data_IF_020773490473
#
_entry.id   IF_020773490473
#
_cell.length_a   1.000
_cell.length_b   1.000
_cell.length_c   1.000
_cell.angle_alpha   90.00
_cell.angle_beta   90.00
_cell.angle_gamma   90.00
#
_symmetry.space_group_name_H-M   'P 1'
#
loop_
_entity.id
_entity.type
_entity.pdbx_description
1 polymer ?
#
# COMPACT_ATOMS: atom_id res chain seq x y z
N UNK A 1 -28.86 -23.68 59.14
CA UNK A 1 -28.83 -24.39 57.69
C UNK A 1 -28.82 -23.58 56.78
N UNK A 2 -28.05 -22.93 56.50
CA UNK A 2 -27.76 -21.99 55.63
C UNK A 2 -27.42 -21.95 53.72
N UNK A 3 -28.30 -21.83 53.09
CA UNK A 3 -28.34 -21.65 51.99
C UNK A 3 -26.75 -21.21 51.53
N UNK A 4 -25.78 -22.41 50.41
CA UNK A 4 -24.56 -21.75 49.82
C UNK A 4 -24.97 -21.26 48.53
N UNK A 5 -24.34 -19.45 48.96
CA UNK A 5 -24.43 -18.60 47.57
C UNK A 5 -23.72 -19.31 46.52
N UNK A 6 -24.05 -19.17 45.60
CA UNK A 6 -23.79 -19.91 43.80
C UNK A 6 -23.36 -18.50 43.73
N UNK A 7 -22.01 -18.27 43.98
CA UNK A 7 -21.26 -17.41 43.15
C UNK A 7 -21.37 -17.11 41.47
N UNK A 8 -21.61 -17.19 40.12
CA UNK A 8 -21.91 -16.84 39.54
C UNK A 8 -20.07 -17.43 39.15
N UNK A 9 -19.59 -18.81 39.07
CA UNK A 9 -18.27 -18.61 38.28
C UNK A 9 -18.23 -18.21 36.73
N UNK A 10 -17.67 -16.54 36.81
CA UNK A 10 -16.99 -16.17 35.69
C UNK A 10 -15.70 -16.63 35.64
N UNK A 11 -15.66 -18.25 35.25
CA UNK A 11 -14.89 -18.78 35.14
C UNK A 11 -15.17 -19.08 33.38
N UNK A 12 -14.78 -17.70 32.49
CA UNK A 12 -14.31 -18.08 31.23
C UNK A 12 -13.36 -18.98 30.98
N UNK A 13 -14.28 -20.05 30.24
CA UNK A 13 -12.78 -21.46 29.96
C UNK A 13 -11.84 -20.43 29.51
N UNK A 14 -10.27 -20.26 29.23
CA UNK A 14 -9.23 -19.48 28.86
C UNK A 14 -9.37 -19.94 27.18
N UNK A 15 -9.80 -20.80 26.70
CA UNK A 15 -9.95 -21.51 25.85
C UNK A 15 -11.76 -21.58 24.84
N UNK A 16 -12.46 -20.61 25.72
CA UNK A 16 -14.10 -20.47 25.05
C UNK A 16 -13.88 -20.05 23.83
N UNK A 17 -14.87 -20.39 22.95
CA UNK A 17 -14.67 -19.29 21.60
C UNK A 17 -15.67 -18.01 21.70
N UNK A 18 -16.02 -17.89 22.27
CA UNK A 18 -16.55 -16.68 23.50
C UNK A 18 -15.42 -15.34 23.31
N UNK A 19 -14.18 -16.22 24.82
CA UNK A 19 -13.24 -15.17 24.74
C UNK A 19 -12.61 -14.81 23.70
N UNK A 20 -12.62 -15.66 22.59
CA UNK A 20 -11.89 -15.58 21.64
C UNK A 20 -12.01 -14.30 20.04
N UNK A 21 -13.61 -14.60 19.89
CA UNK A 21 -14.75 -13.80 19.49
C UNK A 21 -14.17 -12.09 20.13
N UNK A 22 -14.43 -12.19 21.68
CA UNK A 22 -13.70 -10.86 22.55
C UNK A 22 -12.46 -10.24 22.12
N UNK A 23 -11.48 -11.50 22.12
CA UNK A 23 -9.88 -11.09 21.44
C UNK A 23 -9.76 -10.85 20.26
N UNK A 24 -10.67 -11.38 19.80
CA UNK A 24 -10.46 -10.52 17.82
C UNK A 24 -11.12 -9.42 17.68
N UNK A 25 -12.24 -8.89 18.33
CA UNK A 25 -13.07 -7.52 18.61
C UNK A 25 -11.73 -5.93 19.20
N UNK A 26 -11.35 -6.64 20.04
CA UNK A 26 -9.83 -6.06 20.98
C UNK A 26 -8.69 -5.85 20.22
N UNK A 27 -8.35 -7.05 19.17
CA UNK A 27 -7.25 -6.77 18.23
C UNK A 27 -7.34 -6.27 17.11
N UNK A 28 -8.98 -6.25 16.59
CA UNK A 28 -9.57 -5.18 15.57
C UNK A 28 -9.02 -3.73 16.00
N UNK A 29 -9.37 -3.66 17.22
CA UNK A 29 -9.57 -1.92 18.01
C UNK A 29 -8.12 -1.42 17.44
N UNK A 30 -7.29 -2.32 18.32
CA UNK A 30 -5.98 -1.69 17.93
C UNK A 30 -5.12 -2.33 16.73
N UNK A 31 -6.43 -2.88 15.72
CA UNK A 31 -5.28 -2.72 14.29
C UNK A 31 -5.91 -1.65 13.33
N UNK A 32 -7.11 -0.74 14.23
CA UNK A 32 -7.33 0.33 13.65
C UNK A 32 -6.63 1.59 14.59
N UNK A 33 -6.19 1.47 15.18
CA UNK A 33 -5.55 2.66 16.08
C UNK A 33 -3.59 2.27 14.88
N UNK A 34 -3.51 1.51 14.91
CA UNK A 34 -1.77 1.21 14.25
C UNK A 34 -2.29 2.05 12.95
N UNK A 35 -2.89 1.76 12.05
CA UNK A 35 -3.89 2.09 10.69
C UNK A 35 -3.89 3.58 10.71
N UNK A 36 -4.13 4.05 12.05
CA UNK A 36 -4.51 6.07 11.76
C UNK A 36 -3.11 6.21 11.96
N UNK A 37 -2.74 5.90 13.17
CA UNK A 37 -0.90 6.44 13.24
C UNK A 37 -0.49 5.98 11.70
N UNK A 38 -0.27 5.61 10.73
CA UNK A 38 0.53 4.99 9.73
C UNK A 38 0.44 5.99 8.76
N UNK A 39 -1.03 6.35 8.54
CA UNK A 39 -1.89 7.36 7.62
C UNK A 39 -1.11 8.46 7.86
N UNK A 40 -1.12 9.19 9.73
CA UNK A 40 -1.00 10.11 9.79
C UNK A 40 0.55 10.87 9.91
N UNK A 41 1.53 9.73 10.24
CA UNK A 41 2.64 9.21 9.43
C UNK A 41 3.15 9.59 8.53
N UNK A 42 2.47 8.50 7.27
CA UNK A 42 2.64 9.03 6.15
C UNK A 42 2.34 10.02 5.30
N UNK A 43 0.96 10.84 5.56
CA UNK A 43 0.87 12.08 5.38
C UNK A 43 2.18 13.32 5.94
N UNK A 44 2.61 12.71 7.22
CA UNK A 44 3.35 13.77 7.98
C UNK A 44 4.80 13.78 7.15
N UNK A 45 5.11 12.32 6.35
CA UNK A 45 6.58 12.17 5.40
C UNK A 45 6.32 13.00 4.39
N UNK A 46 5.53 12.69 3.74
CA UNK A 46 4.64 13.43 1.99
C UNK A 46 5.11 15.03 2.77
N UNK A 47 4.14 15.30 3.47
CA UNK A 47 3.99 17.12 3.08
C UNK A 47 5.58 17.62 4.43
N UNK A 48 6.44 16.60 4.46
CA UNK A 48 7.70 17.25 5.46
C UNK A 48 7.99 18.17 5.49
N UNK A 49 8.40 18.63 3.78
CA UNK A 49 8.57 19.87 3.04
C UNK A 49 7.54 20.75 2.91
N UNK A 50 6.52 20.90 3.35
CA UNK A 50 5.31 21.84 3.33
C UNK A 50 5.11 22.62 4.62
N UNK A 51 5.06 24.00 4.39
CA UNK A 51 5.47 24.96 5.80
C UNK A 51 4.56 24.68 6.67
N UNK A 52 3.24 23.85 6.65
CA UNK A 52 2.33 23.51 7.64
C UNK A 52 2.71 22.52 8.46
N UNK A 53 3.45 21.68 8.18
CA UNK A 53 3.53 20.15 9.03
C UNK A 53 4.78 20.22 9.79
N UNK A 54 4.50 20.00 11.01
CA UNK A 54 5.52 20.09 12.26
C UNK A 54 6.05 18.64 12.48
N UNK A 55 7.72 18.76 12.50
CA UNK A 55 8.36 17.61 11.84
C UNK A 55 8.77 16.93 13.47
N UNK A 56 8.64 17.67 14.52
CA UNK A 56 8.07 17.10 15.82
C UNK A 56 7.07 16.01 16.15
N UNK A 57 6.14 16.56 15.59
CA UNK A 57 4.94 15.62 15.74
C UNK A 57 5.11 14.38 14.83
N UNK A 58 5.15 14.51 13.64
CA UNK A 58 5.76 13.16 13.01
C UNK A 58 7.02 12.59 13.68
N UNK A 59 7.89 13.53 14.05
CA UNK A 59 8.76 11.83 15.00
C UNK A 59 8.21 11.38 16.13
N UNK A 60 6.96 12.13 17.31
CA UNK A 60 6.43 11.73 17.90
C UNK A 60 5.49 10.36 17.73
N UNK A 61 4.75 10.92 16.25
CA UNK A 61 3.94 9.60 15.52
C UNK A 61 4.19 8.75 15.58
N UNK A 62 5.77 8.56 14.82
CA UNK A 62 6.70 7.29 14.14
C UNK A 62 7.20 6.70 15.30
N UNK A 63 6.96 7.04 16.61
CA UNK A 63 7.99 6.52 17.86
C UNK A 63 5.88 5.67 18.49
N UNK A 64 5.42 6.63 18.24
CA UNK A 64 3.80 5.88 18.94
C UNK A 64 3.51 4.71 18.32
N UNK A 65 3.74 5.16 16.72
CA UNK A 65 3.30 3.84 15.47
C UNK A 65 4.23 2.39 16.30
N UNK A 66 5.66 3.14 16.15
CA UNK A 66 6.74 1.90 16.40
C UNK A 66 6.13 0.98 17.99
N UNK A 67 5.76 1.54 19.02
CA UNK A 67 4.99 0.97 20.18
C UNK A 67 4.32 0.31 20.10
N UNK A 68 3.16 1.04 19.36
CA UNK A 68 1.50 0.27 19.06
C UNK A 68 1.71 -0.98 18.18
N UNK A 69 2.74 -0.77 17.55
CA UNK A 69 3.17 -1.96 16.25
C UNK A 69 3.53 -2.96 17.18
N UNK A 70 4.58 -3.24 18.28
CA UNK A 70 5.15 -3.88 19.33
C UNK A 70 3.87 -4.33 19.71
N UNK A 71 3.14 -3.47 20.71
CA UNK A 71 1.87 -4.02 21.74
C UNK A 71 0.91 -4.80 20.73
N UNK A 72 0.91 -4.66 19.34
CA UNK A 72 0.16 -5.32 18.84
C UNK A 72 0.40 -6.89 18.25
N UNK A 73 1.76 -6.65 18.06
CA UNK A 73 2.58 -8.11 17.90
C UNK A 73 1.83 -9.07 19.25
N UNK A 74 2.80 -8.64 20.99
CA UNK A 74 1.90 -9.17 21.77
C UNK A 74 0.78 -9.33 22.08
N UNK A 75 -0.14 -8.42 22.00
CA UNK A 75 -1.62 -8.77 21.86
C UNK A 75 -2.19 -9.98 21.21
N UNK A 76 -1.21 -9.71 19.73
CA UNK A 76 -1.66 -11.35 18.98
C UNK A 76 -1.34 -12.48 19.31
N UNK A 77 0.02 -12.04 19.89
CA UNK A 77 0.57 -13.58 20.49
C UNK A 77 0.15 -14.14 21.73
N UNK A 78 -0.37 -13.38 22.68
CA UNK A 78 -0.89 -13.48 23.93
C UNK A 78 -2.44 -13.92 23.43
N UNK A 79 -2.85 -13.82 22.50
CA UNK A 79 -4.79 -14.07 22.48
C UNK A 79 -4.79 -15.17 21.15
N UNK A 80 -3.93 -15.46 21.13
CA UNK A 80 -3.37 -16.59 20.06
C UNK A 80 -3.96 -16.19 18.57
N UNK A 81 -4.90 -15.02 18.32
CA UNK A 81 -5.27 -14.64 17.26
C UNK A 81 -4.62 -13.91 15.93
N UNK A 82 -3.24 -13.95 16.58
CA UNK A 82 -2.16 -14.15 15.47
C UNK A 82 -1.98 -15.48 14.69
N UNK A 83 -2.16 -16.39 15.29
CA UNK A 83 -2.06 -17.95 15.08
C UNK A 83 -3.28 -18.37 13.92
N UNK A 84 -4.40 -17.14 13.78
CA UNK A 84 -5.36 -17.31 12.86
C UNK A 84 -4.61 -17.75 10.98
N UNK A 85 -5.13 -18.80 10.29
CA UNK A 85 -4.60 -18.87 8.91
C UNK A 85 -5.38 -17.61 8.51
N UNK A 86 -4.55 -17.00 7.77
CA UNK A 86 -4.56 -16.03 6.49
C UNK A 86 -5.07 -16.78 5.75
N UNK A 87 -6.40 -16.67 5.43
CA UNK A 87 -7.42 -17.06 4.40
C UNK A 87 -6.58 -15.86 3.75
N UNK A 88 -5.76 -16.20 2.47
CA UNK A 88 -5.85 -15.46 1.34
C UNK A 88 -6.84 -14.93 0.43
N UNK A 89 -7.82 -14.39 0.66
CA UNK A 89 -8.53 -14.23 0.06
C UNK A 89 -8.29 -14.01 -1.29
N UNK A 90 -8.52 -14.75 -2.20
CA UNK A 90 -8.35 -15.44 -4.09
C UNK A 90 -8.24 -13.82 -4.00
N UNK A 91 -7.20 -12.65 -4.03
CA UNK A 91 -6.93 -11.92 -4.89
C UNK A 91 -6.47 -12.51 -6.19
N UNK A 92 -7.38 -13.24 -6.90
CA UNK A 92 -6.86 -13.53 -8.22
C UNK A 92 -5.78 -12.54 -8.32
N UNK A 93 -4.81 -12.92 -8.47
CA UNK A 93 -3.52 -12.33 -9.08
C UNK A 93 -3.18 -12.99 -10.22
N UNK A 94 -3.73 -12.31 -11.30
CA UNK A 94 -2.88 -12.59 -12.74
C UNK A 94 -1.95 -12.17 -13.04
N UNK A 95 -0.89 -12.71 -12.99
CA UNK A 95 0.49 -12.86 -13.80
C UNK A 95 0.46 -11.31 -13.97
N UNK A 96 1.14 -10.11 -13.06
CA UNK A 96 1.25 -8.77 -13.04
C UNK A 96 1.72 -8.36 -13.94
N UNK A 97 3.11 -9.33 -13.59
CA UNK A 97 4.74 -8.56 -14.57
C UNK A 97 4.42 -9.28 -16.00
N UNK A 98 3.96 -9.98 -16.33
CA UNK A 98 3.80 -10.71 -17.79
C UNK A 98 3.03 -9.55 -18.25
N UNK A 99 2.12 -9.07 -17.85
CA UNK A 99 0.88 -7.84 -18.23
C UNK A 99 1.98 -6.67 -18.46
N UNK A 100 2.51 -5.99 -17.52
CA UNK A 100 3.31 -5.01 -17.35
C UNK A 100 4.26 -4.99 -18.46
N UNK A 101 5.30 -5.91 -18.48
CA UNK A 101 6.33 -6.23 -19.66
C UNK A 101 5.64 -5.88 -20.73
N UNK A 102 4.38 -6.74 -21.32
CA UNK A 102 3.58 -6.60 -22.66
C UNK A 102 3.58 -5.30 -22.51
N UNK A 103 2.53 -4.15 -21.65
CA UNK A 103 2.70 -2.88 -21.85
C UNK A 103 3.19 -2.09 -22.33
N UNK A 104 4.82 -2.43 -21.52
CA UNK A 104 5.66 -1.87 -21.50
C UNK A 104 6.67 -1.83 -22.97
N UNK A 105 6.52 -2.95 -23.41
CA UNK A 105 6.86 -3.40 -24.42
C UNK A 105 6.18 -2.89 -25.94
N UNK A 106 4.79 -2.92 -25.52
CA UNK A 106 3.95 -2.06 -26.81
C UNK A 106 3.76 -0.54 -26.53
N UNK A 107 4.13 -0.39 -25.43
CA UNK A 107 4.64 1.33 -25.24
C UNK A 107 6.02 1.73 -25.98
N UNK A 108 6.76 0.99 -26.04
CA UNK A 108 8.56 0.80 -26.20
C UNK A 108 8.10 1.29 -27.70
N UNK A 109 7.54 0.21 -28.36
CA UNK A 109 7.31 0.28 -29.59
C UNK A 109 6.39 0.94 -30.91
N UNK A 110 5.52 1.66 -29.89
CA UNK A 110 4.69 2.37 -30.04
C UNK A 110 5.24 4.22 -30.32
N UNK A 111 6.24 4.42 -29.44
CA UNK A 111 7.18 5.74 -29.30
C UNK A 111 8.28 5.06 -29.99
N UNK A 112 8.73 4.01 -30.50
CA UNK A 112 10.00 4.20 -31.58
C UNK A 112 9.34 4.30 -33.21
N UNK A 113 8.08 3.57 -33.16
CA UNK A 113 7.81 3.93 -34.78
C UNK A 113 7.48 5.69 -35.17
N UNK A 114 6.34 5.72 -33.86
CA UNK A 114 6.28 7.48 -33.66
C UNK A 114 7.68 8.31 -34.12
N UNK A 115 8.49 8.11 -33.07
CA UNK A 115 10.24 8.72 -33.41
C UNK A 115 10.70 8.50 -34.87
N UNK A 116 10.74 7.40 -35.51
CA UNK A 116 11.14 6.60 -36.97
C UNK A 116 10.02 7.61 -37.70
N UNK A 117 9.19 7.62 -37.67
CA UNK A 117 8.44 8.41 -39.08
C UNK A 117 8.64 9.47 -39.16
N UNK A 118 8.89 10.15 -37.62
CA UNK A 118 9.10 11.43 -37.46
C UNK A 118 10.49 12.40 -37.75
N UNK A 119 11.22 11.46 -37.81
CA UNK A 119 12.74 11.78 -38.15
C UNK A 119 13.12 11.22 -40.21
N UNK A 120 11.80 10.09 -40.34
CA UNK A 120 11.92 9.97 -41.77
C UNK A 120 11.21 11.26 -42.66
N UNK A 121 10.18 11.90 -41.74
CA UNK A 121 9.56 12.90 -43.09
C UNK A 121 10.44 14.22 -42.47
N UNK A 122 10.76 14.50 -41.33
CA UNK A 122 12.28 15.28 -41.47
C UNK A 122 12.70 15.57 -42.51
N UNK A 123 13.54 14.17 -42.51
CA UNK A 123 14.45 13.30 -43.71
C UNK A 123 14.39 14.08 -45.04
N UNK A 124 12.85 13.23 -45.58
CA UNK A 124 12.05 14.05 -46.71
C UNK A 124 12.15 15.66 -46.66
N UNK A 125 11.84 16.40 -45.84
CA UNK A 125 11.60 17.78 -45.71
C UNK A 125 12.79 18.82 -45.97
N UNK A 126 13.84 17.94 -44.83
CA UNK A 126 15.01 18.37 -45.44
C UNK A 126 15.88 17.91 -46.76
N UNK A 127 15.45 17.19 -47.23
CA UNK A 127 16.03 16.77 -48.82
C UNK A 127 15.26 17.76 -49.87
N UNK A 128 13.74 17.86 -49.33
CA UNK A 128 13.50 18.61 -50.41
C UNK A 128 13.94 20.50 -50.12
N UNK A 129 13.86 20.90 -48.85
CA UNK A 129 14.64 22.25 -48.55
C UNK A 129 16.43 22.51 -48.92
N UNK A 130 16.80 21.08 -49.08
CA UNK A 130 18.02 20.69 -49.61
C UNK A 130 18.46 20.78 -51.07
N UNK A 131 17.04 20.25 -51.78
CA UNK A 131 17.34 19.85 -53.27
C UNK A 131 16.87 21.72 -53.95
N UNK A 132 18.39 22.01 -54.20
CA UNK A 132 18.61 23.62 -54.41
C UNK A 132 17.41 24.41 -55.74
N UNK A 133 16.58 25.27 -55.25
CA UNK A 133 16.63 26.21 -56.40
C UNK A 133 17.15 25.92 -57.81
N UNK A 134 16.92 25.15 -58.39
CA UNK A 134 17.41 24.99 -59.67
C UNK A 134 16.51 24.66 -60.64
N UNK A 135 14.99 24.71 -60.74
CA UNK A 135 14.04 24.84 -61.33
C UNK A 135 13.96 26.10 -61.93
N UNK A 136 14.37 27.25 -62.08
CA UNK A 136 14.52 28.26 -62.08
C UNK A 136 15.21 29.16 -63.15
N UNK A 137 15.98 28.45 -63.58
CA UNK A 137 16.80 28.94 -65.41
C UNK A 137 16.23 28.35 -66.52
N UNK A 138 15.00 28.51 -67.29
CA UNK A 138 15.33 28.74 -68.83
C UNK A 138 14.39 29.60 -68.97
#
# INVERSE_FOLDING_TARGET
>A
MFPAQLLPDQNLDPNSPELFKENIKFVQTHLRHVQSLARDVLDGIERAYEGQTNPTQTAASIAALKQSLHNLSDVLRTTGVGALPLISINIVHPSQEEQLVEQTTNAIKGLFNRNTRNQESAAVVASLLVTPESSLRR
#
